data_IF_004477944250
#
_entry.id   IF_004477944250
#
_cell.length_a   1.000
_cell.length_b   1.000
_cell.length_c   1.000
_cell.angle_alpha   90.00
_cell.angle_beta   90.00
_cell.angle_gamma   90.00
#
_symmetry.space_group_name_H-M   'P 1'
#
loop_
_entity.id
_entity.type
_entity.pdbx_description
1 polymer ?
#
# COMPACT_ATOMS: atom_id res chain seq x y z
N UNK A 1 18.06 -13.25 7.06
CA UNK A 1 16.47 -12.81 6.09
C UNK A 1 15.53 -12.96 7.40
N UNK A 2 14.75 -12.36 7.01
CA UNK A 2 13.51 -12.01 8.19
C UNK A 2 12.20 -13.03 7.60
N UNK A 3 12.47 -13.52 8.28
CA UNK A 3 10.85 -15.23 8.71
C UNK A 3 9.59 -14.50 8.28
N UNK A 4 8.58 -14.52 8.22
CA UNK A 4 7.60 -14.33 8.58
C UNK A 4 6.66 -15.28 7.93
N UNK A 5 5.71 -15.34 9.00
CA UNK A 5 4.71 -16.32 9.25
C UNK A 5 3.04 -16.19 8.21
N UNK A 6 2.82 -17.37 7.58
CA UNK A 6 1.87 -17.37 6.40
C UNK A 6 1.14 -16.18 6.63
N UNK A 7 0.10 -16.46 8.16
CA UNK A 7 -0.52 -15.06 8.87
C UNK A 7 -0.40 -13.72 8.42
N UNK A 8 0.93 -13.57 8.70
CA UNK A 8 1.16 -12.22 8.91
C UNK A 8 1.54 -11.90 7.58
N UNK A 9 2.33 -12.67 6.26
CA UNK A 9 2.81 -12.33 5.18
C UNK A 9 0.53 -12.44 4.39
N UNK A 10 0.10 -13.22 4.77
CA UNK A 10 -1.41 -12.94 4.11
C UNK A 10 -1.91 -11.55 4.60
N UNK A 11 -1.16 -10.80 5.82
CA UNK A 11 -2.07 -10.08 6.42
C UNK A 11 -1.35 -9.21 5.56
N UNK A 12 0.02 -8.60 5.41
CA UNK A 12 1.08 -7.90 5.01
C UNK A 12 0.69 -7.59 3.37
N UNK A 13 -0.20 -8.76 2.64
CA UNK A 13 -0.16 -8.79 1.29
C UNK A 13 -1.97 -8.51 0.59
N UNK A 14 -2.67 -8.30 2.08
CA UNK A 14 -4.10 -8.22 1.89
C UNK A 14 -4.71 -9.45 1.74
N UNK A 15 -4.32 -10.53 1.36
CA UNK A 15 -5.16 -11.85 0.87
C UNK A 15 -5.30 -12.89 1.89
N UNK A 16 -6.12 -13.87 1.79
CA UNK A 16 -6.45 -14.76 2.72
C UNK A 16 -5.38 -15.74 2.97
N UNK A 17 -5.10 -16.60 4.29
CA UNK A 17 -4.14 -17.12 4.29
C UNK A 17 -3.51 -18.83 3.32
N UNK A 18 -5.15 -19.12 2.74
CA UNK A 18 -4.73 -20.07 1.44
C UNK A 18 -4.79 -19.77 0.71
N UNK A 19 -4.55 -18.31 0.28
CA UNK A 19 -3.94 -18.08 -0.84
C UNK A 19 -2.58 -17.82 -0.79
N UNK A 20 -2.24 -17.43 0.01
CA UNK A 20 0.02 -18.05 0.56
C UNK A 20 0.14 -19.60 0.53
N UNK A 21 -0.54 -20.27 1.33
CA UNK A 21 -0.18 -21.88 1.01
C UNK A 21 -0.53 -22.15 -0.28
N UNK A 22 -1.54 -21.64 -0.87
CA UNK A 22 -1.65 -21.81 -2.60
C UNK A 22 -0.18 -21.50 -3.38
N UNK A 23 0.01 -20.42 -3.40
CA UNK A 23 1.51 -19.98 -4.07
C UNK A 23 3.16 -20.86 -2.92
N UNK A 24 2.54 -21.44 -2.33
CA UNK A 24 4.00 -22.15 -1.69
C UNK A 24 4.03 -23.31 -2.42
N UNK A 25 2.33 -23.64 -2.85
CA UNK A 25 2.13 -25.25 -3.04
C UNK A 25 2.63 -25.30 -4.72
N UNK A 26 2.19 -23.89 -5.20
CA UNK A 26 2.08 -23.83 -6.74
C UNK A 26 3.54 -23.65 -7.25
N UNK A 27 4.82 -23.50 -6.17
CA UNK A 27 6.18 -23.53 -6.41
C UNK A 27 6.48 -21.77 -6.61
N UNK A 28 5.34 -20.59 -6.11
CA UNK A 28 5.24 -19.36 -6.15
C UNK A 28 6.24 -18.66 -5.10
N UNK A 29 6.24 -19.46 -3.60
CA UNK A 29 7.03 -18.40 -2.98
C UNK A 29 7.98 -20.04 -1.75
N UNK A 30 8.95 -20.03 -1.87
CA UNK A 30 9.55 -20.61 -0.84
C UNK A 30 9.30 -20.87 0.27
N UNK A 31 8.73 -21.93 1.34
CA UNK A 31 9.03 -21.79 2.42
C UNK A 31 9.83 -22.95 3.16
N UNK A 32 10.11 -22.53 4.41
CA UNK A 32 10.94 -23.07 5.42
C UNK A 32 10.11 -23.41 7.04
N UNK A 33 11.09 -24.14 7.78
CA UNK A 33 9.84 -23.88 8.84
C UNK A 33 11.28 -23.22 9.89
N UNK A 34 10.04 -22.53 11.12
CA UNK A 34 11.27 -21.69 12.18
C UNK A 34 11.17 -22.48 13.00
N UNK A 35 12.34 -22.21 14.40
CA UNK A 35 12.74 -23.15 15.33
C UNK A 35 11.42 -23.69 16.16
N UNK A 36 10.04 -23.15 15.94
CA UNK A 36 9.06 -23.71 16.56
C UNK A 36 8.39 -24.75 15.54
N UNK A 37 8.79 -24.80 14.66
CA UNK A 37 8.21 -25.71 13.53
C UNK A 37 7.25 -25.55 12.71
N UNK A 38 6.99 -24.01 12.58
CA UNK A 38 5.81 -23.61 12.14
C UNK A 38 6.59 -23.04 10.97
N UNK A 39 5.14 -23.26 9.95
CA UNK A 39 5.74 -23.02 8.15
C UNK A 39 6.04 -21.49 7.74
N UNK A 40 7.17 -20.84 7.55
CA UNK A 40 7.29 -19.37 7.26
C UNK A 40 7.98 -19.26 5.95
N UNK A 41 7.91 -17.80 5.32
CA UNK A 41 8.15 -17.66 4.07
C UNK A 41 9.41 -16.71 4.46
N UNK A 42 10.22 -16.32 3.09
CA UNK A 42 11.33 -15.40 3.27
C UNK A 42 10.25 -14.06 3.27
N UNK A 43 10.84 -13.20 3.77
CA UNK A 43 10.29 -11.85 3.79
C UNK A 43 10.78 -11.02 2.55
N UNK A 44 12.09 -11.06 2.12
CA UNK A 44 11.99 -10.36 0.72
C UNK A 44 11.55 -11.00 -0.03
N UNK A 45 11.59 -12.21 -0.75
CA UNK A 45 11.04 -13.27 -1.96
C UNK A 45 9.28 -12.59 -1.50
N UNK A 46 8.81 -12.62 -0.35
CA UNK A 46 7.15 -12.34 -0.38
C UNK A 46 7.30 -10.75 -0.46
N UNK A 47 8.01 -9.77 -0.46
CA UNK A 47 7.81 -8.23 -1.01
C UNK A 47 8.32 -8.57 -2.61
N UNK A 48 9.10 -9.27 -2.87
CA UNK A 48 9.33 -9.09 -4.43
C UNK A 48 8.07 -9.90 -5.28
N UNK A 49 7.07 -10.82 -4.85
CA UNK A 49 6.22 -11.32 -4.92
C UNK A 49 4.91 -10.31 -5.06
N UNK A 50 4.94 -9.55 -3.87
CA UNK A 50 3.88 -8.41 -3.98
C UNK A 50 4.43 -7.15 -4.50
N UNK A 51 5.13 -6.78 -4.87
CA UNK A 51 5.67 -6.26 -6.31
C UNK A 51 4.62 -6.36 -7.55
N UNK A 52 4.96 -7.75 -7.73
CA UNK A 52 4.76 -8.19 -8.88
C UNK A 52 2.75 -8.54 -8.86
N UNK A 53 2.43 -8.90 -8.17
CA UNK A 53 0.86 -8.93 -8.27
C UNK A 53 0.29 -7.59 -7.95
N UNK A 54 0.89 -5.92 -7.46
CA UNK A 54 0.24 -5.31 -7.37
C UNK A 54 -0.42 -5.04 -8.64
N UNK A 55 -1.59 -5.03 -8.67
CA UNK A 55 -2.18 -4.71 -9.70
C UNK A 55 -3.07 -3.40 -9.05
N UNK A 56 -2.40 -2.04 -9.46
CA UNK A 56 -2.75 -0.75 -9.24
C UNK A 56 -3.81 -0.45 -10.35
N UNK A 57 -4.97 0.27 -9.83
CA UNK A 57 -5.81 0.36 -11.14
C UNK A 57 -5.03 1.63 -12.52
N UNK A 58 -5.57 1.84 -13.33
CA UNK A 58 -5.16 2.35 -14.68
C UNK A 58 -4.77 4.04 -14.34
N UNK A 59 -3.62 4.35 -13.80
CA UNK A 59 -3.84 5.78 -13.93
C UNK A 59 -4.52 6.76 -15.30
N UNK A 60 -5.33 7.51 -15.08
CA UNK A 60 -5.94 7.94 -16.16
C UNK A 60 -5.31 9.32 -16.66
N UNK A 61 -4.25 9.67 -16.14
CA UNK A 61 -3.15 10.83 -16.44
C UNK A 61 -1.99 10.30 -17.05
N UNK A 62 -1.60 10.37 -18.55
CA UNK A 62 -0.92 9.97 -19.84
C UNK A 62 0.26 11.42 -19.85
N UNK A 63 1.36 11.49 -18.12
CA UNK A 63 1.64 12.52 -18.29
C UNK A 63 3.30 11.70 -17.83
N UNK A 64 4.50 11.47 -18.11
CA UNK A 64 5.83 11.42 -17.64
C UNK A 64 6.17 12.13 -16.73
N UNK A 65 6.21 11.78 -15.37
CA UNK A 65 6.48 12.64 -13.99
C UNK A 65 7.45 11.32 -13.13
N UNK A 66 8.42 12.36 -11.90
CA UNK A 66 9.41 11.90 -11.19
C UNK A 66 8.17 11.38 -9.98
N UNK A 67 7.09 11.56 -9.15
CA UNK A 67 6.67 10.90 -8.49
C UNK A 67 6.13 9.80 -7.88
N UNK A 68 6.74 8.83 -7.83
CA UNK A 68 6.35 7.23 -7.99
C UNK A 68 4.91 6.74 -7.07
N UNK A 69 4.93 7.07 -5.98
CA UNK A 69 3.43 7.10 -5.66
C UNK A 69 2.38 7.62 -5.62
N UNK A 70 1.65 6.54 -6.21
CA UNK A 70 0.42 7.34 -6.79
C UNK A 70 -0.83 6.00 -6.36
N UNK A 71 -1.87 7.09 -6.00
CA UNK A 71 -2.57 6.45 -5.23
C UNK A 71 -3.98 6.66 -5.81
N UNK A 72 -4.65 5.81 -6.72
CA UNK A 72 -6.11 6.14 -7.08
C UNK A 72 -7.14 5.48 -6.58
N UNK A 73 -7.85 7.04 -6.48
CA UNK A 73 -9.09 6.62 -5.56
C UNK A 73 -10.44 7.56 -5.72
N UNK A 74 -11.44 7.08 -4.92
CA UNK A 74 -12.74 7.82 -4.98
C UNK A 74 -12.23 9.02 -4.01
N UNK A 75 -12.90 9.72 -4.33
CA UNK A 75 -13.30 10.57 -2.97
C UNK A 75 -14.45 10.23 -2.39
N UNK A 76 -14.21 10.61 -0.57
CA UNK A 76 -15.00 9.92 0.38
C UNK A 76 -15.58 11.20 0.91
N UNK A 77 -14.87 12.02 1.01
CA UNK A 77 -15.16 13.24 2.34
C UNK A 77 -14.22 14.45 1.56
N UNK A 78 -15.07 16.20 1.65
CA UNK A 78 -13.94 16.95 1.54
C UNK A 78 -14.67 17.71 2.68
N UNK A 79 -14.04 18.85 3.59
CA UNK A 79 -14.09 19.63 4.32
C UNK A 79 -13.62 20.77 4.14
N UNK A 80 -13.73 21.68 3.87
CA UNK A 80 -12.87 22.95 3.07
C UNK A 80 -13.85 24.26 4.31
N UNK A 81 -12.81 25.30 4.47
CA UNK A 81 -12.78 26.39 4.76
C UNK A 81 -12.56 27.57 3.67
N UNK A 82 -12.42 28.57 4.30
CA UNK A 82 -12.49 29.54 3.00
C UNK A 82 -10.78 29.76 1.98
N UNK A 83 -10.02 29.15 2.55
CA UNK A 83 -8.75 29.07 2.26
C UNK A 83 -8.00 28.04 2.12
N UNK A 84 -8.69 26.31 3.09
CA UNK A 84 -7.95 25.48 3.15
C UNK A 84 -8.81 24.26 3.45
N UNK A 85 -8.86 23.15 2.53
CA UNK A 85 -9.52 22.20 2.46
C UNK A 85 -8.91 20.77 2.93
N UNK A 86 -9.59 19.49 3.44
CA UNK A 86 -9.10 18.40 3.85
C UNK A 86 -9.78 17.55 2.49
N UNK A 87 -8.88 16.88 1.75
CA UNK A 87 -9.73 15.82 0.98
C UNK A 87 -9.47 14.64 0.91
N UNK A 88 -10.54 13.71 1.02
CA UNK A 88 -10.26 12.01 1.67
C UNK A 88 -10.33 11.10 0.20
N UNK A 89 -9.19 10.34 0.12
CA UNK A 89 -9.28 9.22 -0.59
C UNK A 89 -9.59 8.04 -0.35
N UNK A 90 -10.45 7.34 -0.77
CA UNK A 90 -10.09 6.18 -0.98
C UNK A 90 -9.51 4.72 -1.63
N UNK A 91 -8.34 4.45 -1.74
CA UNK A 91 -7.75 4.26 -2.74
C UNK A 91 -7.19 2.82 -2.46
N UNK A 92 -8.05 1.89 -2.89
CA UNK A 92 -7.86 0.34 -2.72
C UNK A 92 -8.49 -0.08 -0.80
N UNK A 93 -7.36 -0.53 -0.40
CA UNK A 93 -7.30 -1.26 1.16
C UNK A 93 -7.10 0.13 1.69
N UNK A 94 -6.27 1.81 1.32
CA UNK A 94 -5.98 2.47 1.90
C UNK A 94 -6.72 3.79 1.94
N UNK A 95 -6.78 4.36 3.28
CA UNK A 95 -7.40 5.52 3.23
C UNK A 95 -6.30 7.07 2.87
N UNK A 96 -6.46 7.72 2.51
CA UNK A 96 -5.26 8.87 1.99
C UNK A 96 -6.33 10.12 2.31
N UNK A 97 -5.44 11.02 3.42
CA UNK A 97 -6.38 12.69 3.26
C UNK A 97 -4.87 13.18 2.51
N UNK A 98 -5.34 14.11 2.02
CA UNK A 98 -4.98 15.66 1.30
C UNK A 98 -5.17 16.80 2.23
N UNK A 99 -4.05 17.51 2.64
CA UNK A 99 -4.65 18.95 2.69
C UNK A 99 -4.26 20.09 1.53
N UNK A 100 -4.76 21.11 1.02
CA UNK A 100 -4.81 21.75 -0.02
C UNK A 100 -5.50 22.87 -0.07
N UNK A 101 -5.33 23.76 -1.14
CA UNK A 101 -6.04 25.04 -0.82
C UNK A 101 -7.76 24.67 -1.51
N UNK A 102 -8.60 25.82 -0.67
CA UNK A 102 -10.26 25.20 -0.47
C UNK A 102 -9.92 25.29 -2.46
N UNK A 103 -9.22 26.77 -3.08
CA UNK A 103 -9.14 26.89 -4.70
C UNK A 103 -8.59 25.74 -5.38
N UNK A 104 -7.82 24.60 -5.30
CA UNK A 104 -7.41 23.54 -5.95
C UNK A 104 -8.26 22.73 -5.80
N UNK A 105 -9.36 23.05 -5.20
CA UNK A 105 -10.64 21.78 -4.57
C UNK A 105 -11.71 22.38 -6.07
N UNK A 106 -11.64 23.49 -5.79
CA UNK A 106 -12.75 24.38 -6.62
C UNK A 106 -11.84 24.07 -8.28
N UNK A 107 -10.97 24.15 -8.89
CA UNK A 107 -10.22 24.07 -9.77
C UNK A 107 -10.37 22.63 -10.17
N UNK A 108 -10.38 21.78 -9.52
CA UNK A 108 -9.89 20.25 -9.46
C UNK A 108 -11.46 19.42 -9.95
N UNK A 109 -12.30 20.53 -9.79
CA UNK A 109 -14.01 19.87 -9.62
C UNK A 109 -13.94 18.67 -8.49
N UNK A 110 -13.20 18.49 -7.66
CA UNK A 110 -13.40 17.21 -6.53
C UNK A 110 -14.79 17.33 -5.96
N UNK A 111 -15.10 15.97 -5.96
CA UNK A 111 -16.64 15.98 -5.60
C UNK A 111 -16.42 14.86 -4.76
N UNK A 112 -17.56 14.41 -3.79
CA UNK A 112 -18.02 13.20 -3.52
C UNK A 112 -18.47 11.85 -4.74
N UNK A 113 -17.38 10.69 -4.82
CA UNK A 113 -17.32 10.07 -5.71
C UNK A 113 -16.49 9.84 -6.89
N UNK A 114 -15.93 11.31 -7.04
CA UNK A 114 -15.16 11.76 -8.34
C UNK A 114 -14.20 10.61 -7.97
N UNK A 115 -13.23 9.87 -8.94
CA UNK A 115 -11.92 9.57 -9.27
C UNK A 115 -10.95 10.86 -8.84
N UNK A 116 -9.97 10.68 -8.50
CA UNK A 116 -8.79 11.74 -7.75
C UNK A 116 -7.60 10.43 -7.79
N UNK A 117 -6.05 10.98 -8.30
CA UNK A 117 -5.26 10.35 -7.93
C UNK A 117 -4.57 11.04 -6.97
N UNK A 118 -3.90 10.75 -5.74
CA UNK A 118 -3.18 10.98 -4.36
C UNK A 118 -1.71 10.84 -5.12
N UNK A 119 -0.79 12.01 -5.32
CA UNK A 119 0.30 11.84 -5.70
C UNK A 119 1.06 12.18 -4.05
N UNK A 120 2.45 11.01 -4.14
CA UNK A 120 3.40 11.52 -2.84
C UNK A 120 4.64 11.49 -3.43
N UNK A 121 4.83 12.83 -2.93
CA UNK A 121 6.61 13.24 -2.99
C UNK A 121 7.56 11.65 -2.42
N UNK A 122 8.24 11.18 -3.67
CA UNK A 122 9.30 9.77 -3.42
C UNK A 122 9.90 10.15 -2.02
N UNK A 123 10.24 11.80 -1.64
CA UNK A 123 11.27 12.11 -0.71
C UNK A 123 10.36 12.12 0.51
N UNK A 124 9.28 12.12 0.48
CA UNK A 124 8.27 12.27 1.94
C UNK A 124 7.62 10.80 2.34
N UNK A 125 8.55 10.09 2.39
CA UNK A 125 8.32 8.57 2.94
C UNK A 125 8.79 8.23 4.43
N UNK A 126 8.44 8.06 5.44
CA UNK A 126 8.62 7.32 6.73
C UNK A 126 8.88 6.51 6.63
N UNK A 127 9.69 5.36 7.06
CA UNK A 127 9.73 3.53 6.99
C UNK A 127 9.77 2.91 8.32
N UNK A 128 8.73 2.56 9.07
CA UNK A 128 8.78 1.82 10.23
C UNK A 128 8.78 0.57 10.26
N UNK A 129 9.06 -0.29 11.47
CA UNK A 129 9.41 -1.66 11.39
C UNK A 129 8.48 -2.49 12.51
N UNK A 130 8.00 -2.94 12.78
CA UNK A 130 7.52 -3.98 13.85
C UNK A 130 8.63 -4.37 14.89
N UNK A 131 8.71 -3.93 16.01
CA UNK A 131 9.81 -3.92 16.82
C UNK A 131 11.27 -4.63 16.75
N UNK A 132 12.15 -4.30 15.91
CA UNK A 132 13.21 -5.12 15.97
C UNK A 132 13.87 -5.99 16.53
N UNK A 133 13.96 -7.24 16.01
CA UNK A 133 14.28 -8.40 16.67
C UNK A 133 15.91 -7.48 16.77
N UNK A 134 16.67 -7.01 17.88
CA UNK A 134 17.18 -7.45 17.96
C UNK A 134 18.18 -8.58 18.28
N UNK A 135 18.87 -8.75 17.27
CA UNK A 135 19.84 -10.07 17.12
C UNK A 135 21.27 -10.04 18.32
N UNK A 136 20.60 -10.35 19.82
CA UNK A 136 21.70 -10.69 20.59
C UNK A 136 22.35 -11.57 20.28
N UNK A 137 23.59 -10.73 20.00
CA UNK A 137 24.90 -12.19 19.44
C UNK A 137 25.60 -11.63 20.44
#
# INVERSE_FOLDING_TARGET
>A
MSQIRIRDAAHYLGVSDDTVRRWIENGVLASSRDDSARTVVDGFELAQLARKNAVLPEDPSDIGRSARNRFVGLVTEITMDRVMAQVELQCGPHRVVSLMSSEAVRELGLELGSIAVAVVKATTVIVETPAGKVQNT
#
